data_IF_029156004929
#
_entry.id   IF_029156004929
#
_cell.length_a   1.000
_cell.length_b   1.000
_cell.length_c   1.000
_cell.angle_alpha   90.00
_cell.angle_beta   90.00
_cell.angle_gamma   90.00
#
_symmetry.space_group_name_H-M   'P 1'
#
loop_
_entity.id
_entity.type
_entity.pdbx_description
1 polymer ?
#
# COMPACT_ATOMS: atom_id res chain seq x y z
N UNK A 1 25.77 -9.40 -57.95
CA UNK A 1 25.95 -9.89 -56.97
C UNK A 1 26.31 -9.14 -55.78
N UNK A 2 25.23 -8.82 -54.85
CA UNK A 2 24.88 -7.77 -54.05
C UNK A 2 24.50 -8.66 -52.64
N UNK A 3 25.79 -9.15 -51.82
CA UNK A 3 25.14 -8.98 -50.70
C UNK A 3 24.48 -8.51 -49.83
N UNK A 4 23.52 -8.67 -49.20
CA UNK A 4 22.86 -7.87 -48.23
C UNK A 4 23.08 -8.52 -46.46
N UNK A 5 24.29 -7.56 -46.15
CA UNK A 5 24.58 -7.84 -44.76
C UNK A 5 23.02 -7.39 -43.75
N UNK A 6 21.96 -8.38 -42.95
CA UNK A 6 21.44 -8.38 -41.98
C UNK A 6 22.07 -8.31 -40.86
N UNK A 7 21.91 -6.90 -40.25
CA UNK A 7 22.71 -6.51 -39.26
C UNK A 7 21.14 -6.79 -38.01
N UNK A 8 21.72 -7.89 -37.19
CA UNK A 8 20.47 -8.12 -35.72
C UNK A 8 20.49 -7.69 -35.02
N UNK A 9 19.53 -6.57 -34.86
CA UNK A 9 19.72 -5.52 -33.97
C UNK A 9 19.48 -5.97 -32.66
N UNK A 10 20.54 -6.34 -31.86
CA UNK A 10 20.39 -6.87 -30.59
C UNK A 10 19.13 -6.07 -29.57
N UNK A 11 18.04 -6.65 -29.78
CA UNK A 11 17.10 -5.80 -28.48
C UNK A 11 17.75 -5.47 -27.21
N UNK A 12 18.19 -3.99 -27.08
CA UNK A 12 19.12 -3.77 -25.74
C UNK A 12 17.69 -3.89 -24.57
N UNK A 13 18.59 -5.02 -23.41
CA UNK A 13 17.26 -5.55 -22.58
C UNK A 13 16.90 -4.01 -21.86
N UNK A 14 15.79 -4.41 -21.73
CA UNK A 14 14.77 -3.45 -21.09
C UNK A 14 15.18 -3.67 -19.59
N UNK A 15 15.94 -2.34 -19.36
CA UNK A 15 16.49 -2.05 -17.37
C UNK A 15 15.03 -2.91 -16.72
N UNK A 16 14.76 -3.83 -16.35
CA UNK A 16 13.73 -3.97 -15.52
C UNK A 16 13.80 -3.30 -13.74
N UNK A 17 12.73 -1.91 -14.07
CA UNK A 17 12.42 -1.20 -13.25
C UNK A 17 12.32 -1.43 -11.97
N UNK A 18 13.18 -1.86 -10.73
CA UNK A 18 12.86 -2.53 -9.69
C UNK A 18 13.48 -1.66 -8.65
N UNK A 19 12.19 -1.65 -7.63
CA UNK A 19 12.71 -1.35 -5.88
C UNK A 19 12.76 -2.43 -5.16
N UNK A 20 13.76 -1.63 -4.27
CA UNK A 20 14.09 -2.58 -3.13
C UNK A 20 13.20 -2.34 -1.92
N UNK A 21 12.23 -3.44 -1.25
CA UNK A 21 11.36 -3.10 0.02
C UNK A 21 11.92 -4.38 0.89
N UNK A 22 11.32 -3.51 2.20
CA UNK A 22 11.52 -4.69 3.17
C UNK A 22 10.22 -4.83 3.58
N UNK A 23 9.92 -6.20 4.09
CA UNK A 23 8.85 -6.28 4.45
C UNK A 23 8.88 -7.72 5.88
N UNK A 24 8.20 -7.93 6.75
CA UNK A 24 8.12 -9.02 7.30
C UNK A 24 6.89 -10.07 7.46
N UNK A 25 6.91 -10.53 7.60
CA UNK A 25 5.81 -12.07 6.76
C UNK A 25 5.85 -13.48 8.00
N UNK A 26 4.71 -13.99 8.27
CA UNK A 26 4.54 -14.82 9.22
C UNK A 26 4.75 -16.38 8.18
N UNK A 27 5.25 -17.12 8.98
CA UNK A 27 5.70 -18.61 8.42
C UNK A 27 4.27 -18.83 7.49
N UNK A 28 3.63 -19.21 7.43
CA UNK A 28 2.63 -19.44 6.20
C UNK A 28 2.22 -19.11 5.21
N UNK A 29 2.76 -17.34 5.38
CA UNK A 29 3.03 -16.62 4.20
C UNK A 29 4.27 -17.22 3.17
N UNK A 30 5.56 -17.28 3.74
CA UNK A 30 6.62 -18.37 3.70
C UNK A 30 6.55 -19.37 2.81
N UNK A 31 6.01 -20.53 3.38
CA UNK A 31 5.17 -21.26 3.38
C UNK A 31 4.41 -21.76 1.81
N UNK A 32 3.67 -20.85 1.71
CA UNK A 32 2.94 -20.73 0.63
C UNK A 32 3.74 -20.10 -0.70
N UNK A 33 4.50 -19.28 -0.49
CA UNK A 33 5.77 -18.62 -1.31
C UNK A 33 6.35 -20.33 -2.12
N UNK A 34 7.00 -20.52 -0.75
CA UNK A 34 8.02 -21.99 -1.69
C UNK A 34 7.20 -23.00 -2.31
N UNK A 35 6.28 -23.08 -1.82
CA UNK A 35 5.36 -24.39 -2.24
C UNK A 35 5.21 -23.54 -3.64
N UNK A 36 4.32 -22.46 -3.93
CA UNK A 36 3.67 -22.16 -5.05
C UNK A 36 4.26 -21.06 -5.67
N UNK A 37 5.15 -20.76 -5.52
CA UNK A 37 5.74 -19.61 -6.10
C UNK A 37 5.55 -18.04 -5.92
N UNK A 38 4.24 -17.84 -5.39
CA UNK A 38 3.46 -16.50 -4.98
C UNK A 38 2.73 -16.92 -4.00
N UNK A 39 2.37 -15.53 -3.14
CA UNK A 39 0.99 -15.83 -1.83
C UNK A 39 0.31 -14.71 -2.19
N UNK A 40 -0.82 -14.58 -2.13
CA UNK A 40 -1.91 -13.88 -1.65
C UNK A 40 -1.92 -13.17 -0.40
N UNK A 41 -2.60 -12.14 -0.48
CA UNK A 41 -3.71 -11.68 0.89
C UNK A 41 -4.73 -11.90 0.92
N UNK A 42 -5.41 -12.15 2.02
CA UNK A 42 -6.90 -12.94 2.11
C UNK A 42 -7.42 -12.15 2.98
N UNK A 43 -8.93 -10.96 2.97
CA UNK A 43 -9.84 -10.51 4.12
C UNK A 43 -9.62 -12.05 5.30
N UNK A 44 -10.03 -13.13 5.61
CA UNK A 44 -10.28 -14.04 6.06
C UNK A 44 -8.57 -13.71 7.26
N UNK A 45 -8.01 -13.63 6.44
CA UNK A 45 -6.24 -13.34 7.59
C UNK A 45 -6.55 -11.88 8.39
N UNK A 46 -7.04 -10.96 7.86
CA UNK A 46 -7.05 -9.67 8.46
C UNK A 46 -7.94 -9.85 9.25
N UNK A 47 -9.45 -10.63 9.23
CA UNK A 47 -10.35 -10.50 10.25
C UNK A 47 -9.85 -11.51 11.23
N UNK A 48 -9.14 -12.34 11.07
CA UNK A 48 -8.67 -13.46 11.91
C UNK A 48 -7.48 -13.03 12.98
N UNK A 49 -6.81 -11.55 12.23
CA UNK A 49 -5.80 -11.12 12.92
C UNK A 49 -6.45 -10.09 14.24
N UNK A 50 -7.51 -8.97 13.53
CA UNK A 50 -7.59 -7.99 13.98
C UNK A 50 -8.82 -8.31 14.75
N UNK A 51 -9.43 -9.69 14.90
CA UNK A 51 -10.55 -9.98 15.85
C UNK A 51 -11.96 -9.29 15.67
N UNK A 52 -12.23 -8.16 17.32
CA UNK A 52 -12.95 -7.19 17.28
C UNK A 52 -13.05 -5.55 16.55
N UNK A 53 -11.64 -5.33 16.27
CA UNK A 53 -11.60 -4.32 15.62
C UNK A 53 -11.04 -4.52 13.82
N UNK A 54 -11.57 -5.69 13.60
CA UNK A 54 -11.83 -5.86 11.77
C UNK A 54 -12.07 -5.08 11.16
N UNK A 55 -13.43 -4.64 11.72
CA UNK A 55 -14.32 -3.58 11.13
C UNK A 55 -13.38 -2.38 10.58
N UNK A 56 -12.22 -2.03 11.07
CA UNK A 56 -11.56 -0.95 10.83
C UNK A 56 -10.74 -1.44 9.89
N UNK A 57 -9.89 -2.26 10.43
CA UNK A 57 -8.86 -2.11 9.08
C UNK A 57 -9.58 -2.99 8.05
N UNK A 58 -10.56 -3.96 7.77
CA UNK A 58 -11.14 -4.19 6.77
C UNK A 58 -12.03 -2.81 5.68
N UNK A 59 -12.58 -1.63 6.62
CA UNK A 59 -12.88 -0.48 5.53
C UNK A 59 -11.70 0.33 5.21
N UNK A 60 -10.64 0.46 5.87
CA UNK A 60 -9.14 0.38 5.46
C UNK A 60 -8.64 0.10 4.21
N UNK A 61 -8.74 -1.08 4.40
CA UNK A 61 -8.00 -2.24 3.46
C UNK A 61 -8.98 -2.08 2.19
N UNK A 62 -10.11 -2.33 2.65
CA UNK A 62 -11.16 -2.13 1.05
C UNK A 62 -10.83 -1.04 0.48
N UNK A 63 -10.75 0.31 0.91
CA UNK A 63 -10.96 1.64 0.13
C UNK A 63 -9.06 1.18 -0.36
N UNK A 64 -8.39 1.00 0.44
CA UNK A 64 -7.15 1.19 0.17
C UNK A 64 -7.14 -0.02 -1.69
N UNK A 65 -7.04 -1.25 -1.39
CA UNK A 65 -7.54 -1.94 -2.55
C UNK A 65 -8.06 -1.51 -4.11
N UNK A 66 -9.29 -1.16 -3.54
CA UNK A 66 -10.05 -0.27 -4.76
C UNK A 66 -9.08 1.02 -5.24
N UNK A 67 -8.43 1.63 -4.78
CA UNK A 67 -7.69 2.70 -4.46
C UNK A 67 -6.31 2.48 -5.66
N UNK A 68 -5.93 0.93 -5.13
CA UNK A 68 -4.76 0.49 -5.74
C UNK A 68 -4.97 -0.11 -7.33
N UNK A 69 -6.27 -0.48 -7.31
CA UNK A 69 -6.43 -1.36 -8.76
C UNK A 69 -6.35 -0.18 -10.12
N UNK A 70 -6.44 0.96 -9.19
CA UNK A 70 -5.94 2.27 -10.73
C UNK A 70 -4.55 2.54 -11.06
N UNK A 71 -4.29 2.24 -10.39
CA UNK A 71 -2.43 2.15 -10.45
C UNK A 71 -2.08 0.85 -10.80
N UNK A 72 -2.14 -0.36 -10.39
CA UNK A 72 -1.70 -1.61 -10.62
C UNK A 72 -2.92 -2.75 -10.84
N UNK A 73 -2.65 -3.47 -11.64
CA UNK A 73 -3.72 -4.31 -11.72
C UNK A 73 -3.91 -5.63 -10.94
N UNK A 74 -4.95 -5.61 -10.48
CA UNK A 74 -4.85 -6.81 -9.10
C UNK A 74 -4.88 -8.20 -9.62
N UNK A 75 -4.44 -9.03 -9.36
CA UNK A 75 -4.01 -9.84 -10.07
C UNK A 75 -5.59 -11.51 -9.63
N UNK A 76 -5.58 -12.07 -10.33
CA UNK A 76 -6.71 -13.03 -9.40
C UNK A 76 -6.59 -13.60 -8.52
N UNK A 77 -7.27 -13.86 -7.53
CA UNK A 77 -6.76 -14.52 -6.37
C UNK A 77 -6.56 -13.48 -5.21
N UNK A 78 -6.03 -12.32 -5.33
CA UNK A 78 -5.65 -11.44 -3.97
C UNK A 78 -6.93 -10.58 -4.28
N UNK A 79 -7.14 -10.34 -2.22
CA UNK A 79 -8.30 -9.88 -1.72
C UNK A 79 -7.91 -8.38 -1.59
N UNK A 80 -6.60 -8.25 -0.87
CA UNK A 80 -6.31 -7.15 0.14
C UNK A 80 -4.62 -7.07 -0.13
N UNK A 81 -3.74 -6.01 -0.24
CA UNK A 81 -2.53 -6.03 -0.27
C UNK A 81 -1.57 -6.52 0.97
N UNK A 82 -0.27 -6.67 0.37
CA UNK A 82 0.50 -6.79 1.53
C UNK A 82 1.29 -5.48 1.81
N UNK A 83 1.77 -5.48 2.62
CA UNK A 83 2.44 -4.19 3.06
C UNK A 83 3.96 -4.23 2.81
N UNK A 84 4.54 -3.40 2.32
CA UNK A 84 6.25 -3.33 2.51
C UNK A 84 6.92 -1.91 2.88
N UNK A 85 8.28 -1.86 2.81
CA UNK A 85 8.82 -0.24 3.16
C UNK A 85 9.41 -0.67 2.19
N UNK A 86 9.94 1.14 1.88
CA UNK A 86 11.31 1.50 1.43
C UNK A 86 12.71 1.12 2.25
N UNK A 87 12.55 1.83 3.32
CA UNK A 87 13.50 1.66 4.49
C UNK A 87 13.49 0.49 5.46
N UNK A 88 14.57 -0.15 5.86
CA UNK A 88 14.52 -1.95 6.72
C UNK A 88 14.11 -1.49 8.28
N UNK A 89 14.22 -0.28 8.72
CA UNK A 89 13.53 0.42 10.08
C UNK A 89 12.42 0.76 10.09
N UNK A 90 12.24 0.80 8.74
CA UNK A 90 10.29 0.56 9.41
C UNK A 90 9.39 -0.83 9.65
N UNK A 91 10.17 -1.92 9.39
CA UNK A 91 9.81 -2.92 9.23
C UNK A 91 9.28 -3.41 10.78
N UNK A 92 8.61 -3.72 11.40
CA UNK A 92 8.08 -4.11 13.13
C UNK A 92 8.60 -5.64 13.08
N UNK A 93 9.51 -6.40 14.25
CA UNK A 93 10.14 -7.38 14.06
C UNK A 93 10.00 -7.77 15.15
N UNK A 94 9.12 -6.95 16.04
CA UNK A 94 8.79 -7.43 17.54
C UNK A 94 7.77 -8.34 17.59
N UNK A 95 7.20 -8.89 16.76
CA UNK A 95 6.02 -9.98 16.71
C UNK A 95 6.40 -11.56 16.12
N UNK A 96 7.74 -11.49 16.03
CA UNK A 96 8.40 -12.63 15.48
C UNK A 96 7.69 -12.07 13.64
N UNK A 97 8.54 -13.00 12.89
CA UNK A 97 8.61 -13.27 11.53
C UNK A 97 9.65 -12.95 10.69
N UNK A 98 9.56 -13.65 9.14
CA UNK A 98 10.39 -13.67 8.29
C UNK A 98 10.44 -12.40 7.68
N UNK A 99 11.74 -11.64 8.47
CA UNK A 99 12.40 -10.91 7.44
C UNK A 99 12.72 -11.06 6.17
N UNK A 100 12.14 -9.87 5.03
CA UNK A 100 11.94 -10.44 3.42
C UNK A 100 12.75 -8.66 2.83
N UNK A 101 13.91 -8.90 2.24
CA UNK A 101 14.40 -8.32 1.47
C UNK A 101 13.73 -8.43 -0.11
N UNK A 102 13.07 -7.52 -0.94
CA UNK A 102 12.33 -8.02 -2.08
C UNK A 102 12.22 -6.61 -3.28
N UNK A 103 13.18 -7.22 -4.40
CA UNK A 103 13.11 -6.61 -5.54
C UNK A 103 11.96 -6.50 -6.27
N UNK A 104 11.61 -5.62 -6.21
CA UNK A 104 9.73 -5.35 -6.90
C UNK A 104 10.21 -4.54 -8.10
N UNK A 105 8.83 -5.38 -9.34
CA UNK A 105 8.86 -3.99 -10.51
C UNK A 105 7.87 -3.16 -9.91
N UNK A 106 8.24 -1.75 -10.59
CA UNK A 106 7.96 -0.88 -10.14
C UNK A 106 6.33 -0.55 -10.93
N UNK A 107 6.04 -1.29 -11.93
CA UNK A 107 5.01 -1.72 -12.19
C UNK A 107 3.97 -2.60 -11.52
N UNK A 108 4.19 -2.93 -10.11
CA UNK A 108 3.81 -4.21 -8.99
C UNK A 108 3.58 -3.44 -7.95
N UNK A 109 3.91 -2.15 -7.90
CA UNK A 109 3.77 -1.28 -6.57
C UNK A 109 2.77 -0.23 -6.47
N UNK A 110 2.35 0.05 -5.51
CA UNK A 110 1.98 1.45 -5.13
C UNK A 110 2.39 1.77 -3.88
N UNK A 111 3.22 3.52 -4.43
CA UNK A 111 4.21 3.74 -3.54
C UNK A 111 3.30 5.06 -2.69
N UNK A 112 3.30 5.16 -1.36
CA UNK A 112 2.62 6.52 -0.88
C UNK A 112 3.41 7.09 0.29
N UNK A 113 3.18 7.74 1.45
CA UNK A 113 3.06 8.13 2.29
C UNK A 113 2.74 7.09 3.97
N UNK A 114 4.22 6.79 4.52
CA UNK A 114 3.26 6.06 5.85
C UNK A 114 2.46 7.16 6.72
N UNK A 115 2.36 7.61 7.18
CA UNK A 115 1.97 8.91 8.01
C UNK A 115 0.35 9.26 7.49
N UNK A 116 0.44 9.09 6.03
CA UNK A 116 -1.39 9.20 5.49
C UNK A 116 -1.64 8.03 5.93
N UNK A 117 -1.26 7.01 5.44
CA UNK A 117 -1.28 5.56 5.65
C UNK A 117 -2.40 5.21 7.06
N UNK A 118 -1.67 5.72 8.23
CA UNK A 118 -1.70 5.68 9.53
C UNK A 118 -3.19 6.13 10.04
N UNK A 119 -3.11 7.37 8.79
CA UNK A 119 -4.20 8.22 9.40
C UNK A 119 -5.58 7.23 8.94
N UNK A 120 -5.18 6.82 7.47
CA UNK A 120 -6.39 5.96 6.93
C UNK A 120 -6.69 4.82 7.66
N UNK A 121 -5.78 4.21 8.52
CA UNK A 121 -5.96 2.49 9.80
C UNK A 121 -6.58 3.45 10.69
N UNK A 122 -6.25 4.85 11.24
CA UNK A 122 -7.30 4.97 12.06
C UNK A 122 -8.53 5.86 11.70
N UNK A 123 -9.09 5.62 10.86
CA UNK A 123 -9.53 6.10 9.67
C UNK A 123 -10.30 7.43 10.04
N UNK A 124 -8.98 8.27 9.77
CA UNK A 124 -8.85 9.98 10.24
C UNK A 124 -8.84 10.40 8.91
N UNK A 125 -9.31 11.95 8.77
CA UNK A 125 -8.92 12.79 7.42
C UNK A 125 -7.24 13.38 7.08
N UNK A 126 -6.59 13.57 6.40
CA UNK A 126 -5.87 13.41 5.18
C UNK A 126 -5.78 14.54 5.04
N UNK A 127 -5.38 15.91 5.93
CA UNK A 127 -5.31 17.55 5.13
C UNK A 127 -4.74 17.57 4.03
N UNK A 128 -4.85 19.10 3.46
CA UNK A 128 -4.28 18.92 2.37
C UNK A 128 -2.78 19.69 3.10
N UNK A 129 -2.49 19.99 4.12
CA UNK A 129 -1.83 20.59 4.98
C UNK A 129 -2.13 20.49 6.60
N UNK A 130 -1.26 20.95 7.70
CA UNK A 130 -2.18 20.75 8.75
C UNK A 130 -3.04 21.66 9.53
N UNK A 131 -2.76 22.72 8.95
CA UNK A 131 -4.00 24.32 8.88
C UNK A 131 -5.80 23.39 8.28
N UNK A 132 -5.41 22.64 7.06
CA UNK A 132 -6.50 21.80 7.03
C UNK A 132 -6.98 21.03 8.00
N UNK A 133 -6.17 20.01 8.26
CA UNK A 133 -6.18 19.20 9.32
C UNK A 133 -6.86 19.54 10.60
N UNK A 134 -6.32 20.57 11.25
CA UNK A 134 -6.98 21.18 12.57
C UNK A 134 -8.27 21.71 12.26
N UNK A 135 -8.37 22.54 10.95
CA UNK A 135 -9.30 22.92 11.22
C UNK A 135 -10.95 22.25 10.78
N UNK A 136 -10.58 21.09 10.30
CA UNK A 136 -11.60 19.77 9.77
C UNK A 136 -11.82 19.33 11.34
N UNK A 137 -10.61 18.88 12.08
CA UNK A 137 -10.54 18.51 13.70
C UNK A 137 -11.52 19.01 14.13
N UNK A 138 -11.24 20.77 14.57
CA UNK A 138 -12.01 21.62 15.44
C UNK A 138 -13.66 21.52 14.92
N UNK A 139 -13.67 21.74 13.54
CA UNK A 139 -15.37 21.83 13.37
C UNK A 139 -16.01 20.40 13.52
N UNK A 140 -15.56 18.88 13.89
CA UNK A 140 -15.93 17.84 13.94
C UNK A 140 -15.97 18.11 15.88
N UNK A 141 -14.69 18.54 16.52
CA UNK A 141 -14.77 19.03 18.22
C UNK A 141 -16.25 19.62 18.63
N UNK A 142 -16.97 20.71 16.93
CA UNK A 142 -17.82 21.48 17.73
C UNK A 142 -19.02 20.88 17.94
N UNK A 143 -19.42 19.91 16.81
CA UNK A 143 -20.89 18.52 17.07
C UNK A 143 -20.57 17.62 17.84
N UNK A 144 -19.04 17.65 18.33
CA UNK A 144 -19.14 16.46 19.02
C UNK A 144 -19.05 14.66 18.66
N UNK A 145 -18.34 15.25 17.06
CA UNK A 145 -17.94 13.85 16.24
C UNK A 145 -16.98 13.50 16.28
N UNK A 146 -16.78 12.18 16.60
CA UNK A 146 -15.27 11.46 16.04
C UNK A 146 -15.31 10.93 14.53
N UNK A 147 -13.84 11.08 14.10
CA UNK A 147 -13.69 10.33 12.57
C UNK A 147 -14.11 8.95 12.72
N UNK A 148 -13.84 8.02 13.74
CA UNK A 148 -14.01 7.25 13.59
C UNK A 148 -15.60 6.70 13.34
N UNK A 149 -16.53 7.76 14.15
CA UNK A 149 -17.87 7.02 14.71
C UNK A 149 -18.43 8.09 13.06
N UNK A 150 -18.03 8.68 12.59
CA UNK A 150 -18.33 9.28 11.38
C UNK A 150 -17.94 8.11 10.36
N UNK A 151 -16.89 7.49 10.11
CA UNK A 151 -16.66 6.29 8.97
C UNK A 151 -17.80 5.10 8.98
N UNK A 152 -17.67 4.51 10.25
CA UNK A 152 -18.14 3.25 10.79
C UNK A 152 -19.83 3.49 10.87
N UNK A 153 -20.04 4.63 11.20
CA UNK A 153 -21.55 4.62 10.94
C UNK A 153 -22.28 5.27 9.75
N UNK A 154 -23.63 5.58 9.75
CA UNK A 154 -23.87 6.39 8.57
C UNK A 154 -24.87 7.17 8.77
N UNK A 155 -24.70 7.87 10.77
CA UNK A 155 -24.98 9.17 11.07
C UNK A 155 -24.38 10.49 10.85
N UNK A 156 -23.31 10.38 9.98
CA UNK A 156 -22.57 11.60 9.81
C UNK A 156 -22.05 11.68 8.44
N UNK A 157 -22.72 11.29 7.31
CA UNK A 157 -22.85 11.23 5.80
C UNK A 157 -22.00 12.19 5.03
N UNK A 158 -21.53 13.48 5.73
CA UNK A 158 -21.43 14.41 4.98
C UNK A 158 -19.98 14.24 5.53
N UNK A 159 -19.67 14.43 6.83
CA UNK A 159 -18.65 14.36 7.37
C UNK A 159 -17.59 12.67 7.18
N UNK A 160 -18.70 11.31 6.82
CA UNK A 160 -17.72 10.13 6.33
C UNK A 160 -17.20 10.61 4.54
N UNK A 161 -18.02 11.12 4.46
CA UNK A 161 -17.90 11.97 2.31
C UNK A 161 -16.30 12.91 2.62
N UNK A 162 -16.50 13.76 3.50
CA UNK A 162 -15.29 14.41 3.46
C UNK A 162 -14.02 13.67 3.91
N UNK A 163 -14.17 12.74 4.60
CA UNK A 163 -12.83 11.94 5.42
C UNK A 163 -12.41 11.11 4.37
N UNK A 164 -13.61 10.20 3.36
CA UNK A 164 -13.18 9.31 2.37
C UNK A 164 -12.73 9.45 1.02
N UNK A 165 -13.11 11.11 1.16
CA UNK A 165 -12.36 11.91 0.08
C UNK A 165 -11.08 12.57 0.17
N UNK A 166 -10.76 12.65 1.48
CA UNK A 166 -9.82 13.23 1.71
C UNK A 166 -8.26 11.94 1.33
N UNK A 167 -8.72 10.45 1.75
CA UNK A 167 -7.76 9.82 1.36
C UNK A 167 -7.32 9.26 0.19
N UNK A 168 -7.81 10.25 -0.98
CA UNK A 168 -7.60 10.12 -1.87
C UNK A 168 -6.05 10.90 -2.24
N UNK A 169 -5.70 11.24 -1.19
CA UNK A 169 -4.11 12.41 -1.15
C UNK A 169 -3.17 11.35 -0.36
N UNK A 170 -3.58 10.21 -0.03
CA UNK A 170 -2.38 9.23 -0.02
C UNK A 170 -1.70 8.12 -1.14
N UNK A 171 -2.30 8.67 -2.38
CA UNK A 171 -1.52 8.50 -3.88
C UNK A 171 -0.68 9.48 -4.62
N UNK A 172 -1.02 11.34 -3.59
CA UNK A 172 -0.93 12.16 -4.57
C UNK A 172 0.54 12.37 -4.91
N UNK A 173 1.54 11.15 -4.22
CA UNK A 173 3.22 11.48 -4.40
C UNK A 173 3.41 9.75 -5.30
N UNK A 174 2.68 9.49 -5.71
CA UNK A 174 3.21 7.68 -6.42
C UNK A 174 4.14 7.87 -7.52
N UNK A 175 3.95 8.96 -8.20
CA UNK A 175 4.14 9.08 -9.57
C UNK A 175 5.92 9.79 -9.33
N UNK A 176 6.19 10.99 -8.48
CA UNK A 176 7.03 11.36 -7.99
C UNK A 176 7.94 10.15 -7.51
N UNK A 177 7.36 9.06 -6.53
CA UNK A 177 8.25 8.02 -5.62
C UNK A 177 9.02 7.31 -6.63
N UNK A 178 8.19 6.84 -7.45
CA UNK A 178 8.40 6.21 -8.52
C UNK A 178 9.91 6.21 -9.39
N UNK A 179 9.67 7.54 -9.69
CA UNK A 179 10.50 8.54 -10.20
C UNK A 179 11.96 8.65 -9.48
N UNK A 180 11.70 7.82 -7.71
CA UNK A 180 12.50 8.39 -7.58
C UNK A 180 13.10 9.51 -6.31
N UNK A 181 12.18 10.32 -6.51
CA UNK A 181 11.73 11.49 -5.62
C UNK A 181 11.39 11.61 -4.79
N UNK A 182 12.00 11.31 -3.56
CA UNK A 182 11.51 11.20 -1.84
C UNK A 182 11.98 12.38 -0.92
N UNK A 183 12.91 13.58 -1.40
CA UNK A 183 12.92 14.53 -0.57
C UNK A 183 11.91 15.33 0.54
N UNK A 184 10.82 15.17 -0.42
CA UNK A 184 9.38 15.84 0.72
C UNK A 184 9.00 14.55 1.45
N UNK A 185 9.04 13.22 1.67
CA UNK A 185 8.72 12.10 2.40
C UNK A 185 9.38 11.72 3.09
N UNK A 186 9.04 11.48 4.50
CA UNK A 186 10.25 10.92 5.57
C UNK A 186 10.16 9.60 5.74
N UNK A 187 8.70 8.71 5.07
CA UNK A 187 9.15 7.15 5.15
C UNK A 187 8.27 6.78 4.09
N UNK A 188 8.47 5.89 3.31
CA UNK A 188 7.71 5.65 2.34
C UNK A 188 7.29 3.92 2.51
N UNK A 189 6.07 3.55 2.43
CA UNK A 189 5.30 2.43 2.51
C UNK A 189 4.88 2.05 1.21
N UNK A 190 4.82 0.65 0.99
CA UNK A 190 4.54 0.26 -0.43
C UNK A 190 3.19 -0.85 -0.12
N UNK A 191 2.30 -0.83 -0.95
CA UNK A 191 1.11 -1.75 -1.28
C UNK A 191 1.38 -2.71 -2.40
N UNK A 192 1.29 -4.16 -2.49
CA UNK A 192 1.90 -5.38 -3.50
C UNK A 192 0.43 -5.83 -2.90
N UNK A 193 0.02 -6.30 -4.50
CA UNK A 193 -1.06 -7.41 -4.53
C UNK A 193 -0.65 -9.04 -4.08
N UNK A 194 1.09 -9.18 -4.13
CA UNK A 194 1.08 -10.23 -3.91
C UNK A 194 2.72 -10.38 -3.75
N UNK A 195 3.26 -11.47 -2.93
CA UNK A 195 4.82 -11.54 -2.60
C UNK A 195 5.08 -12.94 -3.79
N UNK A 196 6.31 -12.59 -5.11
CA UNK A 196 6.37 -13.65 -5.60
C UNK A 196 8.11 -13.83 -4.84
N UNK A 197 8.42 -15.22 -5.50
CA UNK A 197 9.17 -16.07 -4.64
C UNK A 197 10.40 -15.57 -5.51
N UNK A 198 10.29 -14.86 -6.89
CA UNK A 198 11.64 -14.09 -7.84
C UNK A 198 12.07 -13.33 -6.70
N UNK A 199 11.02 -12.47 -6.15
CA UNK A 199 11.85 -11.00 -5.53
C UNK A 199 12.34 -11.22 -4.28
N UNK A 200 12.06 -12.37 -3.69
CA UNK A 200 12.84 -12.69 -2.89
C UNK A 200 14.48 -12.41 -2.59
N UNK A 201 15.08 -12.14 -2.20
CA UNK A 201 16.69 -11.99 -2.25
C UNK A 201 17.47 -12.49 -0.65
#
# INVERSE_FOLDING_TARGET
>A
MLWKHLGGAKRMGEKCNTITLYASQADPVIEAIERNGVCYSKEAYVRKKYQESAKIFTTAYSWFAREMEKYVKKPDGAEYPYWAFREAYNVDQSMGGNFLTLEVPLDEVLLFDMYDWNKILCLQYIGEDEKDEKQFQEQLEMYGIKEMDAVLSNFYPLQKQQILKSWQRLTRYHEELVHGNTEFLRDVQAGLWRIKKEWIR
#
